data_IF_976994103007
#
_entry.id   IF_976994103007
#
_cell.length_a   1.000
_cell.length_b   1.000
_cell.length_c   1.000
_cell.angle_alpha   90.00
_cell.angle_beta   90.00
_cell.angle_gamma   90.00
#
_symmetry.space_group_name_H-M   'P 1'
#
loop_
_entity.id
_entity.type
_entity.pdbx_description
1 polymer ?
#
# COMPACT_ATOMS: atom_id res chain seq x y z
N UNK A 1 -14.64 4.24 4.32
CA UNK A 1 -14.40 2.48 5.14
C UNK A 1 -13.89 3.04 6.35
N UNK A 2 -14.32 3.19 7.37
CA UNK A 2 -13.87 3.33 8.55
C UNK A 2 -12.66 2.41 9.27
N UNK A 3 -11.07 3.07 9.76
CA UNK A 3 -10.17 2.11 9.96
C UNK A 3 -10.07 1.03 10.57
N UNK A 4 -11.53 0.80 11.65
CA UNK A 4 -11.66 -0.55 12.38
C UNK A 4 -12.21 -1.32 11.81
N UNK A 5 -13.34 -1.24 10.13
CA UNK A 5 -13.58 -2.05 9.67
C UNK A 5 -12.39 -2.92 8.74
N UNK A 6 -11.59 -1.78 8.10
CA UNK A 6 -10.43 -2.34 7.61
C UNK A 6 -9.16 -3.12 8.60
N UNK A 7 -9.24 -2.90 9.53
CA UNK A 7 -8.53 -3.57 10.38
C UNK A 7 -9.50 -5.07 10.51
N UNK A 8 -10.21 -5.31 10.50
CA UNK A 8 -10.86 -6.56 11.31
C UNK A 8 -10.85 -7.44 10.18
N UNK A 9 -11.19 -6.87 8.47
CA UNK A 9 -10.92 -7.47 7.50
C UNK A 9 -9.55 -7.60 7.10
N UNK A 10 -8.93 -6.83 7.51
CA UNK A 10 -7.06 -7.44 7.51
C UNK A 10 -6.75 -8.40 7.95
N UNK A 11 -7.06 -8.82 9.41
CA UNK A 11 -7.38 -9.73 10.72
C UNK A 11 -7.79 -10.89 10.14
N UNK A 12 -9.23 -10.55 9.31
CA UNK A 12 -9.75 -11.81 9.33
C UNK A 12 -8.97 -13.21 7.89
N UNK A 13 -8.53 -11.48 7.09
CA UNK A 13 -7.79 -12.42 5.75
C UNK A 13 -6.23 -12.56 5.64
N UNK A 14 -5.74 -12.81 7.75
CA UNK A 14 -4.57 -12.90 7.96
C UNK A 14 -4.31 -14.42 7.90
N UNK A 15 -2.81 -14.67 7.78
CA UNK A 15 -2.97 -16.34 8.24
C UNK A 15 -2.49 -16.23 9.64
N UNK A 16 -3.09 -17.49 10.37
CA UNK A 16 -3.30 -17.48 12.32
C UNK A 16 -1.72 -17.36 12.26
N UNK A 17 -1.09 -18.08 11.64
CA UNK A 17 0.53 -17.69 12.02
C UNK A 17 0.98 -17.09 11.60
N UNK A 18 0.90 -15.47 11.49
CA UNK A 18 1.50 -14.49 10.84
C UNK A 18 0.79 -13.43 11.71
N UNK A 19 2.29 -12.49 12.24
CA UNK A 19 1.84 -11.14 13.03
C UNK A 19 1.44 -10.01 12.41
N UNK A 20 0.42 -9.26 12.61
CA UNK A 20 0.26 -7.94 11.91
C UNK A 20 0.85 -6.94 12.09
N UNK A 21 2.19 -6.35 12.17
CA UNK A 21 3.01 -5.18 12.41
C UNK A 21 2.17 -4.01 12.24
N UNK A 22 1.53 -4.03 11.35
CA UNK A 22 0.91 -2.84 11.17
C UNK A 22 0.33 -2.18 9.84
N UNK A 23 -0.84 -1.46 9.86
CA UNK A 23 -1.70 -1.48 8.05
C UNK A 23 -1.71 0.42 8.32
N UNK A 24 -1.82 0.85 6.86
CA UNK A 24 -2.53 2.02 6.07
C UNK A 24 -2.47 2.17 5.05
N UNK A 25 -3.51 3.36 4.46
CA UNK A 25 -4.07 3.30 3.27
C UNK A 25 -2.85 4.03 2.29
N UNK A 26 -2.41 3.61 1.07
CA UNK A 26 -2.22 3.92 0.31
C UNK A 26 -3.19 4.30 -1.27
N UNK A 27 -2.62 5.23 -2.12
CA UNK A 27 -3.04 5.51 -3.48
C UNK A 27 -1.92 5.18 -4.11
N UNK A 28 -2.33 4.61 -5.64
CA UNK A 28 -1.69 4.50 -6.57
C UNK A 28 -2.23 5.34 -7.48
N UNK A 29 -1.17 6.34 -7.78
CA UNK A 29 -1.30 7.51 -8.98
C UNK A 29 -1.81 6.89 -10.10
N UNK A 30 -2.42 7.56 -10.60
CA UNK A 30 -3.06 6.98 -12.12
C UNK A 30 -1.59 7.22 -13.12
N UNK A 31 -1.61 6.80 -14.16
CA UNK A 31 -0.83 7.19 -14.91
C UNK A 31 -0.63 8.05 -15.49
N UNK A 32 0.04 8.90 -15.86
CA UNK A 32 -0.13 10.68 -16.46
C UNK A 32 -0.37 10.57 -17.74
N UNK A 33 -0.08 9.73 -18.75
CA UNK A 33 -0.09 9.93 -19.83
C UNK A 33 -1.85 9.65 -20.13
N UNK A 34 -2.63 9.01 -19.39
CA UNK A 34 -3.78 8.94 -19.50
C UNK A 34 -4.85 9.62 -19.81
N UNK A 35 -4.08 11.12 -19.09
CA UNK A 35 -4.55 12.64 -18.93
C UNK A 35 -4.71 12.94 -20.26
N UNK A 36 -3.98 12.39 -21.20
CA UNK A 36 -4.21 13.06 -23.29
C UNK A 36 -4.85 12.10 -23.45
N UNK A 37 -5.23 10.81 -23.05
CA UNK A 37 -6.38 10.19 -24.17
C UNK A 37 -7.68 10.47 -23.39
N UNK A 38 -7.58 10.46 -22.36
CA UNK A 38 -9.20 10.24 -21.51
C UNK A 38 -9.27 12.22 -20.65
N UNK A 39 -8.73 12.82 -20.99
CA UNK A 39 -8.88 14.06 -19.54
C UNK A 39 -8.84 13.73 -18.59
N UNK A 40 -9.53 14.86 -17.78
CA UNK A 40 -9.90 14.84 -15.89
C UNK A 40 -9.86 13.67 -15.86
N UNK A 41 -10.90 12.66 -16.70
CA UNK A 41 -10.99 11.66 -16.69
C UNK A 41 -10.40 10.13 -15.93
N UNK A 42 -9.38 10.48 -16.42
CA UNK A 42 -7.96 9.84 -15.64
C UNK A 42 -8.20 9.33 -14.34
N UNK A 43 -8.39 10.28 -13.40
CA UNK A 43 -8.35 10.27 -12.35
C UNK A 43 -9.27 8.83 -11.55
N UNK A 44 -10.04 8.33 -11.98
CA UNK A 44 -10.77 7.37 -12.14
C UNK A 44 -9.79 6.08 -12.00
N UNK A 45 -8.85 6.53 -12.67
CA UNK A 45 -7.83 4.88 -12.85
C UNK A 45 -6.75 5.10 -11.87
N UNK A 46 -7.10 5.83 -10.67
CA UNK A 46 -6.77 5.63 -9.46
C UNK A 46 -7.31 4.46 -8.95
N UNK A 47 -6.44 3.83 -7.97
CA UNK A 47 -6.08 2.62 -7.08
C UNK A 47 -6.18 3.14 -5.83
N UNK A 48 -7.19 2.68 -5.14
CA UNK A 48 -6.79 2.99 -3.53
C UNK A 48 -6.74 1.27 -2.73
N UNK A 49 -5.92 1.48 -1.76
CA UNK A 49 -5.31 0.16 -0.74
C UNK A 49 -5.52 0.72 0.36
N UNK A 50 -5.64 -0.44 1.14
CA UNK A 50 -4.72 -1.32 2.29
C UNK A 50 -4.10 -1.75 2.29
N UNK A 51 -2.49 -1.15 2.61
CA UNK A 51 -1.27 -2.03 2.69
C UNK A 51 -1.62 -2.65 4.25
N UNK A 52 -1.35 -4.24 4.43
CA UNK A 52 -0.94 -4.86 5.76
C UNK A 52 0.44 -5.32 5.79
N UNK A 53 0.71 -4.59 6.64
CA UNK A 53 2.33 -5.46 7.16
C UNK A 53 2.78 -6.07 7.55
N UNK A 54 3.00 -7.68 7.68
CA UNK A 54 3.26 -8.50 8.84
C UNK A 54 4.24 -8.93 8.50
N UNK A 55 5.24 -10.22 9.30
CA UNK A 55 6.32 -10.76 9.51
C UNK A 55 6.76 -11.08 8.38
N UNK A 56 6.03 -11.49 7.95
CA UNK A 56 6.39 -12.85 6.23
C UNK A 56 6.22 -11.54 5.65
N UNK A 57 5.31 -10.74 5.22
CA UNK A 57 5.54 -9.76 3.92
C UNK A 57 4.23 -8.78 3.95
N UNK A 58 3.98 -8.16 3.05
CA UNK A 58 3.15 -7.27 2.85
C UNK A 58 1.59 -7.45 1.78
N UNK A 59 0.71 -7.62 2.31
CA UNK A 59 -0.82 -7.84 1.72
C UNK A 59 -0.87 -6.28 1.08
N UNK A 60 -1.71 -6.10 -0.10
CA UNK A 60 -2.56 -5.01 -0.91
C UNK A 60 -3.94 -5.13 -1.13
N UNK A 61 -4.56 -5.06 0.04
CA UNK A 61 -5.92 -4.68 -0.40
C UNK A 61 -6.12 -3.77 -0.97
N UNK A 62 -6.92 -3.70 -2.41
CA UNK A 62 -7.62 -2.96 -3.27
C UNK A 62 -8.70 -2.86 -3.20
N UNK A 63 -9.33 -1.35 -2.76
CA UNK A 63 -10.91 -1.02 -2.63
C UNK A 63 -11.21 -0.40 -4.53
N UNK A 64 -12.57 -0.90 -4.27
CA UNK A 64 -13.16 -0.29 -5.50
C UNK A 64 -13.22 0.89 -5.21
N UNK A 65 -13.88 1.69 -5.89
CA UNK A 65 -14.01 3.16 -6.02
C UNK A 65 -15.55 3.24 -5.03
N UNK A 66 -15.75 2.56 -4.87
CA UNK A 66 -17.39 2.91 -3.82
C UNK A 66 -16.46 2.17 -1.95
N UNK A 67 -15.69 2.13 -2.05
CA UNK A 67 -14.75 1.62 -0.72
C UNK A 67 -14.83 0.27 -0.47
N UNK A 68 -15.57 -0.40 -1.04
CA UNK A 68 -15.17 -1.94 -0.75
C UNK A 68 -14.03 -2.99 -1.14
N UNK A 69 -13.30 -3.72 -0.04
CA UNK A 69 -12.37 -4.56 -0.89
C UNK A 69 -12.63 -5.63 -2.18
N UNK A 70 -12.30 -5.47 -3.02
CA UNK A 70 -12.31 -6.21 -4.09
C UNK A 70 -11.34 -7.13 -4.71
N UNK A 71 -9.83 -6.64 -4.45
CA UNK A 71 -8.50 -7.57 -4.67
C UNK A 71 -7.78 -7.40 -3.43
N UNK A 72 -6.82 -9.23 -3.74
CA UNK A 72 -6.08 -8.90 -2.43
C UNK A 72 -5.04 -9.49 -2.59
N UNK A 73 -3.65 -9.07 -3.26
CA UNK A 73 -2.01 -9.52 -3.19
C UNK A 73 -1.57 -10.27 -2.25
N UNK A 74 -0.74 -10.61 -1.78
CA UNK A 74 0.21 -10.94 -0.73
C UNK A 74 1.45 -11.47 -1.44
N UNK A 75 2.44 -10.59 -1.08
CA UNK A 75 4.12 -11.01 -1.22
C UNK A 75 4.90 -11.10 0.11
N UNK A 76 5.57 -11.91 0.29
CA UNK A 76 6.03 -12.24 0.93
C UNK A 76 7.60 -11.29 0.90
N UNK A 77 8.00 -10.76 2.00
CA UNK A 77 9.17 -10.00 1.55
C UNK A 77 10.44 -10.57 0.63
N UNK A 78 10.97 -12.17 0.85
CA UNK A 78 11.42 -12.64 -0.35
C UNK A 78 11.01 -12.67 -1.72
N UNK A 79 9.83 -12.15 -1.71
CA UNK A 79 9.60 -11.60 -3.10
C UNK A 79 9.65 -10.35 -3.77
N UNK A 80 9.91 -9.37 -2.64
CA UNK A 80 10.32 -8.06 -2.85
C UNK A 80 11.97 -7.88 -3.16
N UNK A 81 12.00 -7.70 -4.45
CA UNK A 81 13.11 -7.12 -4.50
C UNK A 81 13.93 -6.06 -4.02
N UNK A 82 13.02 -4.68 -4.64
CA UNK A 82 13.57 -3.52 -3.63
C UNK A 82 12.20 -2.46 -3.30
N UNK A 83 12.41 -2.02 -2.59
CA UNK A 83 11.55 -0.98 -2.09
C UNK A 83 12.34 0.75 -2.16
N UNK A 84 12.13 1.53 -3.01
CA UNK A 84 12.15 2.49 -3.13
C UNK A 84 11.34 4.01 -2.18
N UNK A 85 11.86 4.55 -0.98
CA UNK A 85 10.77 5.42 -0.10
C UNK A 85 11.26 6.31 -0.78
N UNK A 86 10.02 7.33 -1.35
CA UNK A 86 10.62 8.36 -1.56
C UNK A 86 10.56 9.67 -0.14
N UNK A 87 10.69 11.21 -0.38
CA UNK A 87 10.22 12.05 0.63
C UNK A 87 9.03 12.61 0.00
N UNK A 88 8.22 12.62 1.20
CA UNK A 88 6.83 13.78 0.78
C UNK A 88 6.07 14.03 1.98
N UNK A 89 5.76 15.24 2.04
CA UNK A 89 5.12 15.57 3.42
C UNK A 89 3.82 15.65 4.24
N UNK A 90 2.98 14.96 2.83
CA UNK A 90 1.15 14.61 3.22
C UNK A 90 1.06 13.38 2.75
N UNK A 91 2.04 12.71 2.14
CA UNK A 91 2.15 11.30 1.76
C UNK A 91 3.31 10.73 1.28
N UNK A 92 3.69 9.39 1.44
CA UNK A 92 5.37 8.75 1.59
C UNK A 92 5.00 7.87 -0.20
N UNK A 93 5.57 8.64 -0.86
CA UNK A 93 5.73 7.95 -2.22
C UNK A 93 6.61 6.66 -1.96
N UNK A 94 6.19 5.40 -2.48
CA UNK A 94 6.48 4.06 -1.88
C UNK A 94 6.60 3.01 -3.16
N UNK A 95 7.82 2.85 -3.98
CA UNK A 95 7.71 2.06 -5.30
C UNK A 95 8.20 0.39 -4.61
N UNK A 96 7.31 -0.64 -5.08
CA UNK A 96 7.97 -1.64 -4.70
C UNK A 96 8.15 -2.62 -6.40
N UNK A 97 9.42 -3.14 -6.08
CA UNK A 97 9.92 -3.96 -7.56
C UNK A 97 9.92 -4.89 -7.02
N UNK A 98 9.37 -6.20 -7.19
CA UNK A 98 8.85 -7.33 -6.96
C UNK A 98 9.76 -8.41 -8.10
N UNK A 99 10.57 -9.63 -7.74
CA UNK A 99 11.35 -10.09 -8.50
C UNK A 99 11.08 -10.66 -9.93
N UNK A 100 9.88 -11.29 -9.98
CA UNK A 100 9.00 -11.06 -10.98
C UNK A 100 8.83 -9.91 -12.69
N UNK A 101 9.71 -9.03 -12.08
CA UNK A 101 9.60 -7.47 -12.60
C UNK A 101 8.10 -6.69 -12.52
N UNK A 102 7.75 -7.24 -11.84
CA UNK A 102 6.32 -6.40 -11.66
C UNK A 102 6.69 -4.95 -10.32
N UNK A 103 6.27 -4.06 -11.00
CA UNK A 103 6.00 -2.75 -9.98
C UNK A 103 4.99 -2.01 -9.31
N UNK A 104 4.85 -1.95 -7.91
CA UNK A 104 3.44 -1.16 -7.17
C UNK A 104 3.98 -0.04 -6.85
N UNK A 105 3.46 1.03 -7.89
CA UNK A 105 3.77 2.37 -7.15
C UNK A 105 2.50 2.89 -6.37
N UNK A 106 2.61 3.07 -5.01
CA UNK A 106 1.78 3.95 -3.92
C UNK A 106 1.89 5.18 -3.29
N UNK A 107 1.47 5.74 -2.50
CA UNK A 107 1.52 7.32 -2.17
C UNK A 107 0.85 6.86 -0.44
N UNK A 108 1.44 6.39 0.46
CA UNK A 108 0.96 5.64 1.78
C UNK A 108 0.60 7.38 2.54
N UNK A 109 -0.32 7.30 3.01
CA UNK A 109 -0.43 8.60 4.06
C UNK A 109 0.01 8.65 5.01
N UNK A 110 0.31 9.86 4.96
CA UNK A 110 0.96 10.50 6.32
C UNK A 110 0.66 11.36 7.37
N UNK A 111 -0.38 11.85 6.70
CA UNK A 111 -1.56 12.74 7.71
C UNK A 111 -3.07 12.91 7.01
N UNK A 112 -3.72 12.73 8.11
CA UNK A 112 -5.47 12.82 7.63
C UNK A 112 -6.35 12.29 9.17
N UNK A 113 -7.79 12.66 8.86
CA UNK A 113 -8.77 12.38 9.84
C UNK A 113 -8.59 11.42 10.45
N UNK A 114 -8.92 11.25 12.04
CA UNK A 114 -8.55 10.42 12.59
C UNK A 114 -9.49 8.81 12.29
N UNK A 115 -10.18 8.54 10.93
CA UNK A 115 -10.72 7.34 10.08
C UNK A 115 -9.59 6.90 9.32
N UNK A 116 -8.46 7.56 8.61
CA UNK A 116 -7.62 7.08 7.51
C UNK A 116 -6.43 6.51 8.64
N UNK A 117 -5.93 5.53 7.85
CA UNK A 117 -4.84 4.70 8.51
C UNK A 117 -3.75 5.32 7.98
N UNK A 118 -2.53 5.53 9.05
CA UNK A 118 -1.76 6.10 8.51
C UNK A 118 -0.16 5.64 8.66
N UNK A 119 0.51 5.77 7.59
CA UNK A 119 2.25 4.90 8.12
C UNK A 119 2.25 5.81 9.12
N UNK A 120 2.86 4.35 10.24
CA UNK A 120 3.40 4.89 10.93
C UNK A 120 4.97 4.63 11.20
N UNK A 121 5.69 5.76 11.84
CA UNK A 121 7.50 5.85 11.63
C UNK A 121 7.75 4.14 11.91
N UNK A 122 7.66 3.19 12.88
CA UNK A 122 7.59 2.24 12.77
C UNK A 122 7.60 1.31 11.99
N UNK A 123 6.38 1.42 11.29
CA UNK A 123 6.01 -0.04 10.06
C UNK A 123 7.22 0.35 9.01
N UNK A 124 7.46 1.89 8.93
CA UNK A 124 8.31 2.14 7.81
C UNK A 124 9.75 1.87 8.44
N UNK A 125 10.25 1.67 9.23
CA UNK A 125 11.08 1.12 9.63
C UNK A 125 11.18 -0.61 9.44
N UNK A 126 10.34 -1.18 9.90
CA UNK A 126 10.00 -2.54 9.64
C UNK A 126 10.12 -3.03 8.39
N UNK A 127 9.58 -1.77 7.48
CA UNK A 127 9.87 -2.48 5.69
C UNK A 127 11.45 -2.33 5.56
N UNK A 128 12.05 -1.08 5.38
CA UNK A 128 13.11 -0.84 5.77
C UNK A 128 14.43 -1.72 6.09
N UNK A 129 14.13 -2.32 7.36
CA UNK A 129 14.76 -2.97 8.07
C UNK A 129 14.89 -4.88 7.23
N UNK A 130 13.82 -5.17 6.77
CA UNK A 130 13.50 -6.52 5.86
C UNK A 130 13.99 -6.39 4.44
N UNK A 131 14.32 -5.47 3.95
CA UNK A 131 14.16 -5.54 2.80
C UNK A 131 16.08 -4.55 2.10
N UNK A 132 16.49 -4.79 0.93
CA UNK A 132 17.39 -3.88 0.28
C UNK A 132 16.92 -2.66 0.02
N UNK A 133 17.58 -1.74 0.48
CA UNK A 133 17.20 -0.40 0.04
C UNK A 133 17.74 0.27 -1.21
N UNK A 134 17.16 0.15 -2.35
CA UNK A 134 17.85 0.77 -3.62
C UNK A 134 18.38 2.13 -3.48
N UNK A 135 19.53 2.71 -3.23
CA UNK A 135 19.50 3.92 -3.20
C UNK A 135 19.62 4.69 -5.03
#
# INVERSE_FOLDING_TARGET
MIKEQAKEYIEEKMNKDDQLIGFFQAVSPPQFWLFLLVGPLFVLSMRTYFLAVTEKGISFHKLSLLGKFKEHDFFEFSEIESVKIGKGLLQRPMKFTFQNNRKITVRAQLKGVGKVAKLLPEVQQYIESRMTLSQ
#
